data_IF_158986003457
#
_entry.id   IF_158986003457
#
_cell.length_a   1.000
_cell.length_b   1.000
_cell.length_c   1.000
_cell.angle_alpha   90.00
_cell.angle_beta   90.00
_cell.angle_gamma   90.00
#
_symmetry.space_group_name_H-M   'P 1'
#
loop_
_entity.id
_entity.type
_entity.pdbx_description
1 polymer ?
#
# COMPACT_ATOMS: atom_id res chain seq x y z
N UNK A 1 18.67 44.21 49.55
CA UNK A 1 18.84 42.91 49.78
C UNK A 1 17.62 42.15 49.72
N UNK A 2 16.77 42.76 49.56
CA UNK A 2 15.04 42.40 49.44
C UNK A 2 15.04 42.67 47.87
N UNK A 3 15.83 43.80 47.41
CA UNK A 3 15.19 43.99 46.00
C UNK A 3 16.51 43.17 44.66
N UNK A 4 17.15 42.64 45.56
CA UNK A 4 18.22 41.86 44.45
C UNK A 4 17.72 40.15 44.35
N UNK A 5 16.83 39.67 45.49
CA UNK A 5 15.92 38.40 45.59
C UNK A 5 14.84 39.04 44.55
N UNK A 6 13.98 39.58 44.64
CA UNK A 6 12.98 40.16 43.54
C UNK A 6 13.40 40.35 41.75
N UNK A 7 14.16 40.64 41.99
CA UNK A 7 15.53 40.91 40.41
C UNK A 7 15.96 39.74 40.30
N UNK A 8 16.35 38.82 40.64
CA UNK A 8 16.69 37.52 40.24
C UNK A 8 15.73 36.52 40.30
N UNK A 9 15.01 37.00 40.90
CA UNK A 9 13.11 35.96 40.75
C UNK A 9 12.62 36.43 39.52
N UNK A 10 12.80 37.65 39.06
CA UNK A 10 11.99 38.22 37.96
C UNK A 10 13.03 37.33 36.48
N UNK A 11 13.86 37.70 36.78
CA UNK A 11 15.18 37.28 35.86
C UNK A 11 14.80 35.50 35.50
N UNK A 12 14.23 34.93 36.82
CA UNK A 12 14.20 33.58 36.62
C UNK A 12 12.66 33.05 35.85
N UNK A 13 11.86 33.58 36.14
CA UNK A 13 10.45 33.42 35.61
C UNK A 13 10.67 34.48 33.92
N UNK A 14 11.60 35.53 33.41
CA UNK A 14 11.33 35.78 32.13
C UNK A 14 12.36 34.73 31.30
N UNK A 15 13.18 33.58 31.86
CA UNK A 15 13.77 32.67 31.41
C UNK A 15 13.01 31.55 30.75
N UNK A 16 11.82 31.06 31.98
CA UNK A 16 11.11 30.23 32.18
C UNK A 16 10.10 30.55 31.17
N UNK A 17 9.62 32.04 31.04
CA UNK A 17 8.88 32.16 29.78
C UNK A 17 9.45 32.38 28.40
N UNK A 18 10.54 32.86 27.86
CA UNK A 18 10.97 32.63 26.81
C UNK A 18 11.03 31.21 26.63
N UNK A 19 11.53 30.24 27.53
CA UNK A 19 11.57 28.33 27.39
C UNK A 19 10.37 28.06 26.86
N UNK A 20 9.32 28.62 27.63
CA UNK A 20 7.72 28.12 27.52
C UNK A 20 7.67 28.30 25.23
N UNK A 21 7.86 29.84 25.40
CA UNK A 21 7.39 30.37 24.39
C UNK A 21 8.12 29.76 22.99
N UNK A 22 9.49 29.55 23.31
CA UNK A 22 10.04 28.97 22.08
C UNK A 22 9.74 27.48 21.90
N UNK A 23 9.16 27.02 23.17
CA UNK A 23 8.45 25.62 22.98
C UNK A 23 7.08 25.76 22.52
N UNK A 24 6.12 26.36 22.43
CA UNK A 24 5.01 26.68 21.99
C UNK A 24 5.08 27.04 20.32
N UNK A 25 6.56 27.75 20.05
CA UNK A 25 6.27 28.04 18.79
C UNK A 25 6.69 27.12 17.27
N UNK A 26 7.79 26.24 18.74
CA UNK A 26 8.34 25.42 18.20
C UNK A 26 7.33 24.09 17.80
N UNK A 27 6.21 23.89 18.79
CA UNK A 27 4.91 22.89 18.36
C UNK A 27 3.82 23.23 17.60
N UNK A 28 4.23 24.73 16.60
CA UNK A 28 3.67 25.33 16.10
C UNK A 28 1.95 26.06 16.76
N UNK A 29 1.94 25.78 18.17
CA UNK A 29 0.66 26.21 18.85
C UNK A 29 -0.16 27.26 19.00
N UNK A 30 0.50 28.40 17.89
CA UNK A 30 -0.53 29.79 17.78
C UNK A 30 -0.97 29.48 16.57
N UNK A 31 -0.47 28.28 15.67
CA UNK A 31 -1.22 28.24 14.08
C UNK A 31 -1.88 26.49 14.36
N UNK A 32 -2.26 25.93 15.52
CA UNK A 32 -2.91 24.67 15.72
C UNK A 32 -4.00 24.78 15.04
N UNK A 33 -5.03 25.67 15.59
CA UNK A 33 -5.99 25.71 15.26
C UNK A 33 -6.78 26.25 13.60
N UNK A 34 -5.86 27.02 12.99
CA UNK A 34 -5.71 26.81 11.66
C UNK A 34 -5.33 25.77 10.75
N UNK A 35 -4.42 25.38 11.55
CA UNK A 35 -3.93 23.77 10.97
C UNK A 35 -5.14 22.61 11.16
N UNK A 36 -5.48 22.51 12.11
CA UNK A 36 -6.55 21.73 12.20
C UNK A 36 -8.16 22.14 11.24
N UNK A 37 -8.26 23.10 11.01
CA UNK A 37 -9.55 23.97 10.25
C UNK A 37 -9.02 23.48 8.65
N UNK A 38 -7.83 23.48 8.61
CA UNK A 38 -7.43 23.48 6.93
C UNK A 38 -7.43 21.76 6.71
N UNK A 39 -7.13 20.72 7.56
CA UNK A 39 -7.26 19.38 7.28
C UNK A 39 -8.81 19.00 7.64
N UNK A 40 -9.25 19.50 8.36
CA UNK A 40 -11.09 19.56 8.65
C UNK A 40 -11.85 19.40 7.32
N UNK A 41 -11.35 20.94 6.84
CA UNK A 41 -12.38 21.40 5.87
C UNK A 41 -11.65 20.39 4.70
N UNK A 42 -10.57 20.09 4.42
CA UNK A 42 -10.01 19.16 3.21
C UNK A 42 -10.08 18.14 3.34
N UNK A 43 -10.62 17.41 4.13
CA UNK A 43 -11.49 15.87 4.14
C UNK A 43 -13.03 15.75 4.77
N UNK A 44 -13.44 16.91 4.50
CA UNK A 44 -15.30 17.21 4.34
C UNK A 44 -15.45 16.75 6.13
N UNK A 45 -14.93 16.97 6.75
CA UNK A 45 -15.15 17.42 8.81
C UNK A 45 -15.84 18.67 8.59
N UNK A 46 -15.88 19.78 8.09
CA UNK A 46 -16.13 21.07 8.78
C UNK A 46 -17.65 20.71 8.89
N UNK A 47 -18.57 19.75 7.79
CA UNK A 47 -19.74 19.67 7.52
C UNK A 47 -20.53 19.18 9.05
N UNK A 48 -19.58 18.26 9.57
CA UNK A 48 -20.04 17.25 10.64
C UNK A 48 -20.49 18.38 11.56
N UNK A 49 -19.28 19.18 12.20
CA UNK A 49 -19.17 19.76 13.24
C UNK A 49 -17.90 19.24 14.12
N UNK A 50 -17.18 20.36 14.40
CA UNK A 50 -15.96 19.77 15.02
C UNK A 50 -16.23 19.60 16.74
N UNK A 51 -16.96 20.22 17.44
CA UNK A 51 -17.68 20.20 18.40
C UNK A 51 -18.74 18.55 18.76
N UNK A 52 -18.88 17.95 17.38
CA UNK A 52 -19.51 16.93 17.73
C UNK A 52 -18.46 15.39 18.51
N UNK A 53 -19.14 14.79 19.07
CA UNK A 53 -18.57 13.71 20.01
C UNK A 53 -18.33 12.17 19.07
N UNK A 54 -17.41 11.98 19.09
CA UNK A 54 -16.41 10.90 18.23
C UNK A 54 -17.55 9.68 18.27
N UNK A 55 -18.47 9.29 19.08
CA UNK A 55 -19.20 8.61 19.31
C UNK A 55 -20.36 8.15 18.63
N UNK A 56 -21.08 9.88 18.62
CA UNK A 56 -21.79 9.78 17.10
C UNK A 56 -21.73 9.78 15.89
N UNK A 57 -20.49 9.44 15.54
CA UNK A 57 -19.68 9.82 14.14
C UNK A 57 -20.37 8.42 13.35
N UNK A 58 -20.82 7.95 12.16
CA UNK A 58 -20.50 6.93 11.43
C UNK A 58 -19.07 6.17 11.15
N UNK A 59 -19.16 5.19 10.57
CA UNK A 59 -17.61 4.54 10.69
C UNK A 59 -16.67 5.05 9.74
N UNK A 60 -17.48 5.75 8.51
CA UNK A 60 -16.69 6.58 7.57
C UNK A 60 -15.94 7.71 8.29
N UNK A 61 -17.33 8.80 8.98
CA UNK A 61 -16.21 9.97 9.35
C UNK A 61 -15.17 9.45 10.41
N UNK A 62 -15.52 8.41 11.13
CA UNK A 62 -14.63 8.10 12.41
C UNK A 62 -13.07 7.96 11.85
N UNK A 63 -13.47 7.41 10.67
CA UNK A 63 -12.05 6.98 9.79
C UNK A 63 -11.15 8.08 9.23
N UNK A 64 -12.30 8.96 8.48
CA UNK A 64 -12.01 10.81 8.33
C UNK A 64 -11.30 11.33 9.17
N UNK A 65 -11.95 11.47 10.76
CA UNK A 65 -11.73 12.25 11.80
C UNK A 65 -9.80 11.21 12.17
N UNK A 66 -9.84 9.68 12.14
CA UNK A 66 -8.30 9.46 12.68
C UNK A 66 -7.10 9.84 11.27
N UNK A 67 -7.72 9.88 10.09
CA UNK A 67 -6.74 10.05 9.40
C UNK A 67 -6.22 11.49 9.30
N UNK A 68 -7.55 12.66 10.05
CA UNK A 68 -6.61 13.93 9.72
C UNK A 68 -5.79 13.96 11.38
N UNK A 69 -5.95 13.28 12.36
CA UNK A 69 -5.71 13.67 13.39
C UNK A 69 -4.06 12.47 13.08
N UNK A 70 -3.72 11.80 12.29
CA UNK A 70 -2.21 11.02 11.66
C UNK A 70 -1.44 11.99 11.30
N UNK A 71 -2.45 12.64 9.93
CA UNK A 71 -2.07 14.13 8.93
C UNK A 71 -1.35 14.88 10.00
N UNK A 72 -1.69 15.73 10.77
CA UNK A 72 -1.77 16.43 11.85
C UNK A 72 -0.66 16.41 12.79
N UNK A 73 -0.33 14.70 13.13
CA UNK A 73 0.38 14.43 14.31
C UNK A 73 2.20 14.43 13.15
N UNK A 74 2.08 14.63 12.16
CA UNK A 74 3.27 14.12 11.14
C UNK A 74 4.26 13.87 11.52
N UNK A 75 3.73 11.97 11.89
CA UNK A 75 4.76 11.10 12.54
C UNK A 75 5.95 11.34 11.11
N UNK A 76 7.00 10.36 11.98
CA UNK A 76 8.11 9.82 10.99
C UNK A 76 8.33 8.92 9.91
N UNK A 77 7.09 8.09 10.26
CA UNK A 77 7.00 7.13 9.48
C UNK A 77 5.31 7.22 9.70
N UNK A 78 4.66 7.43 8.42
CA UNK A 78 2.86 7.16 8.49
C UNK A 78 2.28 5.99 7.64
N UNK A 79 1.60 5.38 7.91
CA UNK A 79 1.11 4.04 8.11
C UNK A 79 -0.21 4.24 7.08
N UNK A 80 -0.54 4.21 6.13
CA UNK A 80 -1.32 4.12 5.37
C UNK A 80 -2.58 3.05 4.49
N UNK A 81 -3.35 2.19 5.14
CA UNK A 81 -4.57 1.34 4.73
C UNK A 81 -5.22 1.74 4.22
N UNK A 82 -5.39 2.17 2.57
CA UNK A 82 -7.12 2.09 1.70
C UNK A 82 -7.39 3.48 2.32
N UNK A 83 -6.38 4.46 2.31
CA UNK A 83 -6.47 6.27 2.88
C UNK A 83 -7.84 6.69 1.96
N UNK A 84 -8.22 6.27 0.59
CA UNK A 84 -8.89 6.83 -0.05
C UNK A 84 -9.97 6.45 0.17
N UNK A 85 -10.54 5.35 0.63
CA UNK A 85 -11.38 4.93 0.58
C UNK A 85 -12.65 5.55 2.07
N UNK A 86 -13.87 6.11 1.73
CA UNK A 86 -14.57 7.28 2.43
C UNK A 86 -13.95 8.41 1.49
N UNK A 87 -13.75 8.57 0.98
CA UNK A 87 -13.12 10.13 0.20
C UNK A 87 -13.55 10.61 -1.18
N UNK A 88 -14.22 11.50 -0.98
CA UNK A 88 -14.63 11.81 -2.92
C UNK A 88 -13.28 12.42 -3.51
N UNK A 89 -13.65 12.53 -4.44
CA UNK A 89 -12.46 13.17 -5.93
C UNK A 89 -11.96 14.73 -5.28
N UNK A 90 -12.09 15.62 -4.33
CA UNK A 90 -11.87 16.30 -4.42
C UNK A 90 -10.84 16.30 -3.08
N UNK A 91 -11.25 15.73 -1.69
CA UNK A 91 -10.78 15.38 -1.02
C UNK A 91 -9.53 14.56 -1.04
N UNK A 92 -9.65 13.39 -2.26
CA UNK A 92 -8.07 12.38 -2.67
C UNK A 92 -7.09 13.19 -3.16
N UNK A 93 -7.55 14.68 -4.30
CA UNK A 93 -6.74 15.42 -5.04
C UNK A 93 -6.17 15.94 -3.69
N UNK A 94 -6.17 16.34 -2.84
CA UNK A 94 -5.31 17.05 -1.60
C UNK A 94 -5.30 16.35 -0.96
N UNK A 95 -5.62 15.34 -0.65
CA UNK A 95 -4.22 13.61 -0.03
C UNK A 95 -3.24 13.59 -1.00
N UNK A 96 -3.43 13.32 -2.13
CA UNK A 96 -2.18 13.07 -3.25
C UNK A 96 -1.17 14.55 -2.62
N UNK A 97 -1.86 15.67 -2.82
CA UNK A 97 -0.66 17.14 -2.93
C UNK A 97 -0.46 16.87 -1.28
N UNK A 98 -0.86 16.60 -0.25
CA UNK A 98 -0.45 16.63 0.83
C UNK A 98 0.78 15.59 1.25
N UNK A 99 0.62 14.37 0.26
CA UNK A 99 1.29 13.09 0.31
C UNK A 99 2.62 13.20 -0.34
N UNK A 100 2.62 14.01 -1.47
CA UNK A 100 3.61 14.45 -2.24
C UNK A 100 4.74 15.72 -1.95
N UNK A 101 4.44 16.53 -1.13
CA UNK A 101 4.80 17.27 0.10
C UNK A 101 5.34 17.00 1.49
N UNK A 102 4.43 15.25 1.41
CA UNK A 102 5.85 15.01 3.04
C UNK A 102 7.14 14.79 3.60
N UNK A 103 7.24 15.52 4.08
CA UNK A 103 8.68 15.64 4.49
C UNK A 103 9.45 13.96 4.53
N UNK A 104 8.48 13.52 5.41
CA UNK A 104 9.38 12.08 6.14
C UNK A 104 8.91 11.01 5.08
N UNK A 105 9.01 9.76 6.26
CA UNK A 105 8.77 8.40 5.01
C UNK A 105 7.25 8.31 5.27
N UNK A 106 6.68 8.01 3.90
CA UNK A 106 5.23 6.76 3.92
C UNK A 106 5.17 5.69 3.67
N UNK A 107 4.32 4.80 4.00
CA UNK A 107 4.01 3.22 3.25
C UNK A 107 2.39 3.39 3.25
N UNK A 108 2.41 3.28 2.06
CA UNK A 108 0.71 3.35 1.68
C UNK A 108 0.47 2.22 0.87
N UNK A 109 -0.83 1.38 1.43
CA UNK A 109 -1.00 0.12 0.65
C UNK A 109 -2.63 0.91 0.17
N UNK A 110 -2.78 0.50 -1.41
CA UNK A 110 -3.80 0.96 -2.02
C UNK A 110 -4.06 0.26 -3.16
N UNK A 111 -5.57 0.42 -3.38
CA UNK A 111 -6.03 -0.38 -4.50
C UNK A 111 -6.65 1.00 -5.97
N UNK A 112 -6.51 2.03 -5.62
CA UNK A 112 -6.28 2.73 -6.62
C UNK A 112 -5.11 3.03 -7.14
N UNK A 113 -4.97 3.06 -8.21
CA UNK A 113 -3.85 3.04 -9.40
C UNK A 113 -3.33 4.06 -9.68
N UNK A 114 -4.26 5.10 -10.06
CA UNK A 114 -3.86 6.17 -10.25
C UNK A 114 -3.14 7.43 -9.31
N UNK A 115 -4.62 7.06 -7.90
CA UNK A 115 -3.35 7.71 -6.86
C UNK A 115 -1.97 7.05 -6.50
N UNK A 116 -2.04 5.43 -6.83
CA UNK A 116 -0.29 5.29 -6.55
C UNK A 116 0.50 6.08 -7.52
N UNK A 117 0.19 6.12 -8.40
CA UNK A 117 1.30 5.98 -9.60
C UNK A 117 1.66 7.89 -9.44
N UNK A 118 0.95 8.68 -8.84
CA UNK A 118 0.88 10.06 -8.61
C UNK A 118 1.72 10.48 -7.55
N UNK A 119 1.84 9.31 -6.59
CA UNK A 119 2.69 9.54 -5.23
C UNK A 119 3.57 8.88 -4.36
N UNK A 120 3.52 7.52 -4.80
CA UNK A 120 4.74 6.41 -4.76
C UNK A 120 6.06 6.73 -5.69
N UNK A 121 6.82 6.34 -5.49
CA UNK A 121 8.57 6.49 -6.08
C UNK A 121 9.03 4.73 -6.16
N UNK A 122 8.62 4.11 -4.49
CA UNK A 122 8.82 2.73 -4.37
C UNK A 122 8.19 1.71 -4.80
N UNK A 123 7.77 0.86 -4.63
CA UNK A 123 7.10 -0.52 -4.51
C UNK A 123 7.74 -1.59 -4.28
N UNK A 124 7.25 -2.08 -3.53
CA UNK A 124 7.22 -3.39 -1.97
C UNK A 124 6.45 -4.17 -3.26
N UNK A 125 6.81 -5.44 -3.62
CA UNK A 125 5.71 -6.39 -4.48
C UNK A 125 5.82 -7.99 -2.99
N UNK A 126 5.02 -8.42 -2.91
CA UNK A 126 5.35 -9.35 -1.77
C UNK A 126 4.29 -10.89 -2.33
N UNK A 127 5.86 -11.86 -2.76
CA UNK A 127 4.92 -13.04 -4.05
C UNK A 127 6.12 -14.02 -3.46
N UNK A 128 5.46 -15.20 -3.47
CA UNK A 128 6.10 -16.46 -2.69
C UNK A 128 7.04 -16.49 -1.54
N UNK A 129 6.01 -15.23 -0.28
CA UNK A 129 7.16 -15.28 0.93
C UNK A 129 8.06 -14.27 0.69
N UNK A 130 8.31 -13.37 -0.21
CA UNK A 130 9.63 -12.69 -0.87
C UNK A 130 8.92 -11.22 -0.51
N UNK A 131 9.95 -10.43 -0.48
CA UNK A 131 9.55 -8.81 -0.65
C UNK A 131 10.44 -8.47 -1.39
N UNK A 132 10.23 -8.21 -2.53
CA UNK A 132 10.62 -7.43 -3.95
C UNK A 132 10.76 -6.05 -4.01
N UNK A 133 11.62 -5.45 -3.91
CA UNK A 133 12.02 -4.01 -4.41
C UNK A 133 11.92 -3.31 -5.55
N UNK A 134 10.81 -2.49 -5.81
CA UNK A 134 10.90 -1.96 -7.09
C UNK A 134 10.97 -0.49 -6.91
N UNK A 135 11.76 0.18 -7.86
CA UNK A 135 11.88 1.59 -8.15
C UNK A 135 11.25 2.35 -9.28
N UNK A 136 10.51 3.22 -9.20
CA UNK A 136 9.50 4.31 -9.83
C UNK A 136 7.92 3.77 -10.07
N UNK A 137 6.65 4.34 -9.97
CA UNK A 137 5.16 4.34 -9.60
C UNK A 137 4.90 2.20 -10.53
N UNK A 138 3.47 2.91 -10.40
CA UNK A 138 3.04 1.41 -10.12
C UNK A 138 2.81 0.89 -11.65
N UNK A 139 2.68 1.44 -12.90
CA UNK A 139 3.06 1.45 -14.34
C UNK A 139 4.24 0.94 -15.07
N UNK A 140 5.96 1.51 -13.91
CA UNK A 140 6.74 0.90 -14.31
C UNK A 140 6.97 -0.13 -13.86
N UNK A 141 6.33 -0.48 -12.63
CA UNK A 141 6.38 -1.92 -11.78
C UNK A 141 6.00 -3.22 -13.08
N UNK A 142 4.70 -2.61 -13.35
CA UNK A 142 3.86 -3.83 -13.91
C UNK A 142 4.54 -4.26 -15.18
N UNK A 143 5.63 -3.24 -15.71
CA UNK A 143 6.46 -3.34 -17.47
C UNK A 143 7.26 -4.22 -16.44
N UNK A 144 8.31 -3.86 -15.73
CA UNK A 144 9.69 -5.19 -15.48
C UNK A 144 9.28 -6.13 -14.51
N UNK A 145 8.04 -6.16 -13.58
CA UNK A 145 7.44 -7.03 -13.59
C UNK A 145 6.93 -7.95 -14.58
N UNK A 146 6.23 -7.93 -15.83
CA UNK A 146 6.05 -8.81 -16.67
C UNK A 146 7.11 -9.19 -16.95
N UNK A 147 8.37 -8.45 -17.85
CA UNK A 147 9.43 -8.70 -18.18
C UNK A 147 10.32 -10.25 -17.23
N UNK A 148 10.27 -9.73 -16.24
CA UNK A 148 10.90 -11.15 -14.92
C UNK A 148 9.98 -11.97 -14.98
N UNK A 149 8.67 -12.08 -15.14
CA UNK A 149 7.96 -13.45 -14.82
C UNK A 149 7.84 -14.17 -16.24
N UNK A 150 8.20 -13.61 -17.20
CA UNK A 150 8.36 -13.91 -18.70
C UNK A 150 9.82 -14.77 -18.82
N UNK A 151 10.86 -14.18 -18.64
CA UNK A 151 11.95 -14.90 -18.41
C UNK A 151 11.91 -15.92 -17.56
N UNK A 152 11.33 -15.54 -16.32
CA UNK A 152 10.88 -16.65 -14.76
C UNK A 152 10.52 -18.36 -15.87
N UNK A 153 9.24 -17.78 -16.82
CA UNK A 153 8.78 -19.39 -17.30
C UNK A 153 9.41 -19.85 -17.96
N UNK A 154 10.15 -19.05 -19.34
CA UNK A 154 11.44 -19.31 -20.52
C UNK A 154 12.19 -20.00 -19.77
N UNK A 155 12.45 -19.58 -18.49
CA UNK A 155 13.73 -20.21 -17.97
C UNK A 155 13.14 -22.13 -17.67
N UNK A 156 12.33 -21.45 -16.78
CA UNK A 156 11.57 -22.94 -15.99
C UNK A 156 11.25 -23.59 -17.27
N UNK A 157 10.67 -23.67 -18.61
CA UNK A 157 10.05 -24.08 -20.10
C UNK A 157 11.81 -25.25 -20.46
N UNK A 158 12.89 -24.46 -20.21
CA UNK A 158 14.27 -24.58 -21.02
C UNK A 158 14.83 -25.40 -19.75
N UNK A 159 14.53 -25.40 -18.45
CA UNK A 159 15.12 -26.52 -17.45
C UNK A 159 14.25 -27.89 -17.92
N UNK A 160 13.14 -27.50 -17.84
CA UNK A 160 11.89 -28.64 -17.76
C UNK A 160 12.39 -29.73 -18.79
N UNK A 161 12.56 -29.20 -20.09
CA UNK A 161 13.16 -30.02 -20.83
C UNK A 161 14.42 -30.93 -21.04
N UNK A 162 15.33 -29.67 -20.71
CA UNK A 162 16.88 -30.64 -20.11
C UNK A 162 16.51 -31.65 -19.09
N UNK A 163 15.68 -31.16 -18.19
CA UNK A 163 15.16 -32.81 -16.80
C UNK A 163 14.68 -33.79 -17.73
N UNK A 164 13.32 -33.42 -18.89
CA UNK A 164 13.15 -34.44 -19.66
C UNK A 164 14.07 -35.46 -20.51
N UNK A 165 15.07 -34.37 -21.17
CA UNK A 165 16.13 -34.90 -22.02
C UNK A 165 16.82 -36.19 -20.89
N UNK A 166 17.68 -35.32 -19.94
CA UNK A 166 18.51 -36.26 -18.99
C UNK A 166 17.90 -37.31 -18.24
N UNK A 167 16.73 -37.25 -18.39
CA UNK A 167 15.62 -38.35 -17.59
C UNK A 167 15.65 -39.52 -18.61
N UNK A 168 15.16 -39.18 -20.23
CA UNK A 168 14.98 -40.22 -21.38
C UNK A 168 16.37 -41.02 -21.31
N UNK A 169 17.49 -40.11 -21.57
CA UNK A 169 18.91 -41.16 -21.60
C UNK A 169 18.91 -41.48 -20.14
N UNK A 170 19.12 -41.28 -19.35
CA UNK A 170 19.28 -42.17 -18.11
C UNK A 170 18.67 -43.23 -18.27
N UNK A 171 17.14 -43.23 -18.39
CA UNK A 171 16.47 -44.56 -18.57
C UNK A 171 17.28 -45.16 -19.61
N UNK A 172 17.19 -44.55 -20.89
CA UNK A 172 17.67 -45.74 -21.84
C UNK A 172 19.04 -46.53 -22.02
N UNK A 173 19.61 -45.61 -21.00
CA UNK A 173 21.54 -46.03 -21.26
C UNK A 173 21.57 -46.60 -19.58
N UNK A 174 20.97 -46.38 -18.98
CA UNK A 174 21.46 -47.35 -17.56
C UNK A 174 21.81 -48.42 -17.38
N UNK A 175 21.13 -49.62 -18.31
CA UNK A 175 21.59 -50.84 -18.46
C UNK A 175 22.00 -51.33 -19.37
N UNK A 176 23.26 -50.75 -19.84
CA UNK A 176 24.18 -50.91 -20.73
C UNK A 176 25.04 -50.69 -20.00
N UNK A 177 26.08 -52.07 -20.57
CA UNK A 177 27.36 -51.85 -19.50
C UNK A 177 28.64 -50.45 -20.18
N UNK A 178 28.69 -50.38 -21.43
CA UNK A 178 28.79 -49.41 -22.27
C UNK A 178 28.78 -47.85 -22.12
N UNK A 179 27.66 -48.29 -21.80
CA UNK A 179 27.35 -46.61 -21.18
C UNK A 179 26.52 -46.50 -19.66
N UNK A 180 27.00 -46.98 -18.82
CA UNK A 180 26.43 -47.37 -17.50
C UNK A 180 27.02 -45.77 -16.68
N UNK A 181 27.96 -45.71 -17.02
CA UNK A 181 29.05 -44.21 -16.73
C UNK A 181 28.72 -43.18 -16.56
N UNK A 182 28.21 -43.12 -18.45
CA UNK A 182 27.42 -42.16 -18.74
C UNK A 182 26.11 -41.34 -18.10
N UNK A 183 25.29 -42.41 -17.90
CA UNK A 183 23.76 -42.23 -17.81
C UNK A 183 24.02 -42.41 -15.99
N UNK A 184 24.78 -42.63 -15.13
CA UNK A 184 25.20 -42.17 -13.75
C UNK A 184 25.72 -41.04 -13.30
N UNK A 185 26.82 -40.61 -14.38
CA UNK A 185 27.64 -38.93 -14.68
C UNK A 185 25.78 -37.89 -14.77
N UNK A 186 24.96 -38.29 -15.88
CA UNK A 186 24.05 -37.63 -15.76
C UNK A 186 22.60 -37.69 -14.71
N UNK A 187 22.56 -38.74 -14.14
CA UNK A 187 21.69 -39.05 -12.69
C UNK A 187 22.28 -37.81 -11.60
N UNK A 188 23.44 -38.15 -11.46
CA UNK A 188 24.10 -37.24 -10.65
C UNK A 188 24.17 -35.54 -10.99
N UNK A 189 24.15 -35.31 -12.42
CA UNK A 189 23.64 -33.83 -12.62
C UNK A 189 22.24 -33.47 -12.31
N UNK A 190 21.23 -34.21 -12.36
CA UNK A 190 19.48 -34.11 -12.14
C UNK A 190 19.78 -34.45 -10.48
N UNK A 191 20.42 -34.96 -9.83
CA UNK A 191 20.24 -34.87 -8.15
C UNK A 191 20.81 -33.46 -7.60
N UNK A 192 21.70 -33.10 -8.32
CA UNK A 192 22.45 -31.53 -7.99
C UNK A 192 21.83 -30.85 -8.39
N UNK A 193 20.48 -30.62 -9.38
CA UNK A 193 20.11 -29.76 -10.12
C UNK A 193 19.23 -28.76 -9.33
N UNK A 194 19.48 -27.65 -9.15
CA UNK A 194 18.32 -26.65 -8.18
C UNK A 194 16.87 -26.63 -9.22
N UNK A 195 15.76 -26.88 -9.16
CA UNK A 195 14.56 -26.86 -9.90
C UNK A 195 14.02 -25.96 -9.75
N UNK A 196 13.59 -25.24 -10.39
CA UNK A 196 13.08 -23.86 -10.94
C UNK A 196 11.54 -24.17 -10.22
N UNK A 197 11.03 -23.62 -9.09
CA UNK A 197 9.32 -24.14 -8.75
C UNK A 197 8.81 -21.79 -9.36
N UNK A 198 7.67 -22.82 -10.19
CA UNK A 198 6.81 -21.60 -10.31
C UNK A 198 5.71 -21.00 -9.60
N UNK A 199 4.94 -19.99 -8.86
CA UNK A 199 4.27 -19.99 -8.26
C UNK A 199 2.83 -20.83 -8.90
N UNK A 200 1.82 -21.51 -7.77
CA UNK A 200 1.17 -22.28 -8.32
C UNK A 200 -0.02 -20.90 -8.88
N UNK A 201 -0.67 -20.89 -10.24
CA UNK A 201 -1.56 -20.05 -10.76
C UNK A 201 -2.62 -20.05 -9.47
N UNK A 202 -3.66 -19.39 -9.02
CA UNK A 202 -4.64 -19.96 -8.22
C UNK A 202 -5.35 -19.62 -9.22
N UNK A 203 -6.20 -20.65 -9.37
CA UNK A 203 -7.40 -20.83 -10.03
C UNK A 203 -8.13 -19.57 -10.13
N UNK A 204 -8.43 -19.11 -10.97
CA UNK A 204 -9.47 -17.96 -11.74
C UNK A 204 -10.86 -18.51 -11.21
N UNK A 205 -11.66 -18.11 -10.32
CA UNK A 205 -13.05 -17.62 -9.98
C UNK A 205 -13.88 -17.99 -11.07
N UNK A 206 -14.29 -19.19 -11.60
CA UNK A 206 -15.44 -19.32 -12.90
C UNK A 206 -16.57 -19.27 -12.39
N UNK A 207 -17.76 -17.70 -12.83
CA UNK A 207 -18.92 -17.82 -12.10
C UNK A 207 -19.64 -18.09 -13.46
N UNK A 208 -20.34 -19.21 -13.80
CA UNK A 208 -21.60 -19.87 -14.34
C UNK A 208 -22.43 -19.06 -13.69
N UNK A 209 -23.52 -18.37 -14.46
CA UNK A 209 -24.71 -17.47 -14.19
C UNK A 209 -25.73 -18.37 -15.04
N UNK A 210 -26.52 -19.33 -14.92
CA UNK A 210 -27.61 -19.76 -15.26
C UNK A 210 -29.00 -18.89 -15.06
N UNK A 211 -29.15 -18.63 -16.43
CA UNK A 211 -30.40 -17.47 -16.71
C UNK A 211 -31.87 -18.71 -16.45
N UNK A 212 -32.15 -17.64 -15.23
CA UNK A 212 -33.26 -18.52 -14.47
C UNK A 212 -34.82 -18.63 -15.43
N UNK A 213 -34.87 -17.19 -16.11
CA UNK A 213 -36.18 -16.86 -16.81
C UNK A 213 -35.59 -16.30 -17.94
N UNK A 214 -36.35 -16.75 -19.06
CA UNK A 214 -35.86 -15.05 -20.22
C UNK A 214 -36.32 -14.08 -20.27
N UNK A 215 -36.30 -12.75 -19.63
CA UNK A 215 -36.23 -11.33 -19.67
C UNK A 215 -37.35 -11.07 -20.38
N UNK A 216 -38.54 -10.73 -19.92
CA UNK A 216 -40.02 -9.92 -20.74
C UNK A 216 -39.04 -8.26 -21.41
N UNK A 217 -39.92 -8.20 -21.79
CA UNK A 217 -40.01 -6.77 -22.67
C UNK A 217 -39.43 -5.63 -21.52
N UNK A 218 -39.80 -5.46 -20.25
CA UNK A 218 -39.62 -4.92 -19.64
C UNK A 218 -38.64 -5.97 -18.26
N UNK A 219 -37.17 -5.25 -17.79
CA UNK A 219 -37.21 -6.03 -16.27
C UNK A 219 -36.92 -5.34 -15.37
N UNK A 220 -37.33 -3.96 -15.83
CA UNK A 220 -37.63 -2.71 -14.60
C UNK A 220 -38.33 -2.02 -14.69
N UNK A 221 -39.67 -1.44 -14.01
CA UNK A 221 -40.97 -1.15 -14.17
C UNK A 221 -41.21 -0.18 -12.82
N UNK A 222 -41.00 1.26 -12.88
CA UNK A 222 -41.01 1.89 -11.77
C UNK A 222 -42.15 2.99 -11.91
N UNK A 223 -42.76 3.27 -10.54
CA UNK A 223 -43.81 4.98 -10.79
C UNK A 223 -43.44 5.58 -9.54
N UNK A 224 -43.36 6.62 -10.06
CA UNK A 224 -42.13 7.28 -8.46
C UNK A 224 -41.39 7.22 -7.96
N UNK A 225 -40.61 6.66 -8.42
CA UNK A 225 -38.89 6.42 -7.64
C UNK A 225 -38.25 7.84 -7.30
N UNK A 226 -38.89 7.47 -5.68
CA UNK A 226 -37.87 8.59 -4.96
C UNK A 226 -36.44 7.97 -4.49
N UNK A 227 -35.55 8.75 -4.82
CA UNK A 227 -34.00 8.22 -4.45
C UNK A 227 -33.40 9.65 -3.38
N UNK A 228 -32.82 8.88 -2.74
CA UNK A 228 -32.95 10.30 -1.54
C UNK A 228 -31.04 9.50 -0.57
N UNK A 229 -30.38 10.41 -0.55
CA UNK A 229 -29.40 10.16 0.86
C UNK A 229 -29.88 10.20 2.22
#
# INVERSE_FOLDING_TARGET
>A
SLGDADEEEMMTLMEELGTIQDTLTLHDFYVIDAKVEEVARALGLLDIGLEKDVTDLSGGQRTKVLLAKLLLEKPDILLLDEPTNYLDEEHIAWLKRYLIDYENAFILISHDIPFLNEVINIIYHMENQELNRYVGDYDHFQEVYAVKKAQLEAAYKRQQQEISELKDFVARNKARVSTRNMAMSRQKKLDKMDVIELAAERPKPEFHFKQGRTPGKYIFETKDLVIGY
#
